data_IF_802645751164
#
_entry.id   IF_802645751164
#
_cell.length_a   1.000
_cell.length_b   1.000
_cell.length_c   1.000
_cell.angle_alpha   90.00
_cell.angle_beta   90.00
_cell.angle_gamma   90.00
#
_symmetry.space_group_name_H-M   'P 1'
#
loop_
_entity.id
_entity.type
_entity.pdbx_description
1 polymer ?
#
# COMPACT_ATOMS: atom_id res chain seq x y z
N UNK A 1 26.07 -22.01 3.43
CA UNK A 1 25.23 -22.49 2.93
C UNK A 1 24.34 -21.56 3.00
N UNK A 2 23.97 -20.58 3.97
CA UNK A 2 23.07 -19.46 3.72
C UNK A 2 23.13 -19.15 2.61
N UNK A 3 22.24 -19.26 1.73
CA UNK A 3 21.43 -19.14 0.25
C UNK A 3 20.91 -18.25 0.55
N UNK A 4 20.95 -16.56 0.36
CA UNK A 4 20.42 -15.52 0.58
C UNK A 4 19.45 -15.61 -0.51
N UNK A 5 17.75 -15.64 0.34
CA UNK A 5 16.77 -15.44 -0.46
C UNK A 5 16.66 -13.94 -1.18
N UNK A 6 16.23 -13.81 -2.61
CA UNK A 6 16.61 -12.48 -2.90
C UNK A 6 15.42 -11.58 -1.97
N UNK A 7 15.84 -10.76 -1.05
CA UNK A 7 15.23 -9.76 -0.94
C UNK A 7 14.09 -9.25 -1.80
N UNK A 8 12.64 -9.02 -0.90
CA UNK A 8 11.56 -9.00 -1.54
C UNK A 8 11.83 -7.68 -2.04
N UNK A 9 11.52 -6.93 -2.78
CA UNK A 9 11.99 -5.45 -3.59
C UNK A 9 10.69 -4.65 -3.75
N UNK A 10 10.36 -4.44 -1.80
CA UNK A 10 9.53 -3.76 -1.77
C UNK A 10 9.32 -1.97 -2.69
N UNK A 11 9.97 -1.57 -2.40
CA UNK A 11 9.56 0.04 -3.12
C UNK A 11 9.17 -0.26 -5.11
N UNK A 12 9.98 -1.15 -5.45
CA UNK A 12 9.34 -1.50 -6.76
C UNK A 12 8.20 -2.00 -6.91
N UNK A 13 8.06 -3.19 -5.94
CA UNK A 13 6.98 -3.76 -6.28
C UNK A 13 5.50 -2.64 -5.82
N UNK A 14 6.04 -1.70 -4.57
CA UNK A 14 4.52 -0.68 -4.35
C UNK A 14 4.24 -0.02 -5.28
N UNK A 15 5.61 0.41 -6.27
CA UNK A 15 4.83 1.50 -7.39
C UNK A 15 3.97 0.63 -8.59
N UNK A 16 4.54 -0.42 -8.65
CA UNK A 16 3.61 -1.36 -9.54
C UNK A 16 2.78 -1.57 -9.10
N UNK A 17 2.14 -2.21 -7.97
CA UNK A 17 0.96 -2.24 -7.73
C UNK A 17 -0.39 -1.01 -7.47
N UNK A 18 0.36 -0.31 -7.15
CA UNK A 18 -0.08 1.37 -7.13
C UNK A 18 -0.44 1.60 -8.20
N UNK A 19 0.17 1.61 -9.62
CA UNK A 19 -0.22 1.46 -11.16
C UNK A 19 -1.22 0.43 -11.45
N UNK A 20 -1.00 -0.86 -11.12
CA UNK A 20 -2.19 -1.97 -11.16
C UNK A 20 -3.81 -1.27 -10.68
N UNK A 21 -3.52 -0.68 -9.14
CA UNK A 21 -4.74 0.02 -8.26
C UNK A 21 -5.63 0.94 -9.23
N UNK A 22 -4.66 1.99 -9.32
CA UNK A 22 -4.95 2.99 -10.19
C UNK A 22 -6.09 2.25 -10.91
N UNK A 23 -5.51 1.28 -12.29
CA UNK A 23 -5.77 0.86 -13.66
C UNK A 23 -7.01 0.03 -12.90
N UNK A 24 -7.20 -0.25 -12.43
CA UNK A 24 -8.43 -1.02 -11.89
C UNK A 24 -9.41 -0.01 -11.75
N UNK A 25 -9.18 1.14 -11.03
CA UNK A 25 -10.08 2.23 -11.05
C UNK A 25 -10.36 2.62 -11.88
N UNK A 26 -9.57 3.22 -13.25
CA UNK A 26 -9.78 3.83 -14.24
C UNK A 26 -10.88 2.77 -15.25
N UNK A 27 -10.42 1.24 -15.15
CA UNK A 27 -11.66 0.89 -15.98
C UNK A 27 -12.25 0.60 -14.80
N UNK A 28 -13.35 1.10 -14.04
CA UNK A 28 -14.34 0.84 -13.56
C UNK A 28 -14.34 -0.17 -12.92
N UNK A 29 -13.63 -1.73 -12.51
CA UNK A 29 -13.27 -2.72 -12.15
C UNK A 29 -13.77 -2.57 -10.28
N UNK A 30 -13.84 -1.41 -9.65
CA UNK A 30 -14.04 -1.35 -8.63
C UNK A 30 -15.20 -0.57 -8.20
N UNK A 31 -16.16 -0.14 -9.15
CA UNK A 31 -17.14 0.84 -8.88
C UNK A 31 -17.94 -0.06 -7.99
N UNK A 32 -18.51 -1.22 -8.05
CA UNK A 32 -19.29 -1.95 -7.31
C UNK A 32 -18.84 -1.84 -5.66
N UNK A 33 -17.90 -2.13 -5.77
CA UNK A 33 -16.93 -2.29 -4.24
C UNK A 33 -16.86 -0.71 -3.87
N UNK A 34 -16.63 0.55 -4.45
CA UNK A 34 -16.59 1.61 -3.93
C UNK A 34 -18.08 2.14 -3.96
N UNK A 35 -19.04 1.76 -4.27
CA UNK A 35 -20.42 2.36 -4.60
C UNK A 35 -20.83 1.26 -3.01
N UNK A 36 -20.56 0.24 -3.11
CA UNK A 36 -20.99 -0.52 -1.69
C UNK A 36 -20.92 -0.07 -0.54
N UNK A 37 -19.45 0.46 -0.65
CA UNK A 37 -18.60 1.42 0.64
C UNK A 37 -18.67 2.87 1.18
N UNK A 38 -19.32 3.28 -0.51
CA UNK A 38 -19.68 4.80 -0.11
C UNK A 38 -18.33 5.70 -0.02
N UNK A 39 -16.81 4.73 -0.43
CA UNK A 39 -15.60 5.06 -0.11
C UNK A 39 -14.77 4.98 -1.14
N UNK A 40 -14.28 5.80 -1.87
CA UNK A 40 -13.20 5.25 -3.22
C UNK A 40 -11.70 4.80 -2.84
N UNK A 41 -11.23 5.99 -1.48
CA UNK A 41 -10.03 6.37 -0.86
C UNK A 41 -9.86 5.16 -0.30
N UNK A 42 -10.86 4.73 0.49
CA UNK A 42 -10.94 3.45 1.05
C UNK A 42 -10.35 2.37 0.93
N UNK A 43 -11.10 2.37 -0.22
CA UNK A 43 -11.75 0.58 -1.20
C UNK A 43 -9.86 0.80 -2.14
N UNK A 44 -9.19 1.93 -2.72
CA UNK A 44 -8.29 1.94 -3.00
C UNK A 44 -7.21 1.09 -1.78
N UNK A 45 -7.38 1.71 -0.93
CA UNK A 45 -6.00 1.86 -0.41
C UNK A 45 -6.20 0.27 0.39
N UNK A 46 -8.07 -0.55 0.53
CA UNK A 46 -7.83 -1.75 0.78
C UNK A 46 -6.99 -2.43 -0.13
N UNK A 47 -7.41 -2.29 -1.44
CA UNK A 47 -7.38 -2.82 -2.58
C UNK A 47 -5.52 -3.15 -3.09
N UNK A 48 -4.91 -2.22 -2.61
CA UNK A 48 -3.88 -1.65 -2.64
C UNK A 48 -2.73 -3.00 -1.44
N UNK A 49 -3.50 -2.85 -0.14
CA UNK A 49 -2.68 -3.82 0.33
C UNK A 49 -3.09 -5.30 0.37
N UNK A 50 -4.57 -5.40 -0.26
CA UNK A 50 -4.56 -6.74 -0.48
C UNK A 50 -3.74 -7.70 -1.51
N UNK A 51 -3.22 -6.90 -2.60
CA UNK A 51 -2.63 -6.99 -3.91
C UNK A 51 -0.96 -7.33 -2.93
N UNK A 52 -0.54 -6.24 -2.30
CA UNK A 52 0.46 -6.46 -1.83
C UNK A 52 0.88 -7.51 -0.78
N UNK A 53 -0.38 -7.54 0.04
CA UNK A 53 -0.14 -8.93 0.99
C UNK A 53 -0.04 -10.44 0.10
N UNK A 54 -1.23 -10.51 -0.94
CA UNK A 54 -1.14 -11.12 -1.84
C UNK A 54 -0.09 -11.92 -2.75
N UNK A 55 1.00 -10.88 -3.26
CA UNK A 55 2.25 -10.71 -3.73
C UNK A 55 3.55 -11.12 -3.20
N UNK A 56 3.12 -10.97 -1.87
CA UNK A 56 4.50 -10.60 -0.28
C UNK A 56 4.38 -12.28 -0.56
N UNK A 57 2.96 -12.73 -0.04
CA UNK A 57 2.89 -14.73 0.13
C UNK A 57 3.42 -15.24 -0.84
N UNK A 58 3.11 -15.09 -2.14
CA UNK A 58 3.33 -15.82 -3.21
C UNK A 58 5.09 -15.53 -3.32
N UNK A 59 5.61 -14.65 -2.87
CA UNK A 59 6.80 -14.69 -2.86
C UNK A 59 7.62 -15.09 -1.68
N UNK A 60 7.41 -15.42 -0.72
CA UNK A 60 8.04 -15.57 0.07
C UNK A 60 7.75 -17.59 -0.33
N UNK A 61 6.68 -17.87 -0.14
CA UNK A 61 6.08 -19.59 -0.31
C UNK A 61 7.23 -19.96 -1.32
N UNK A 62 6.94 -19.35 -2.48
CA UNK A 62 7.42 -20.13 -3.51
C UNK A 62 8.87 -19.67 -4.03
N UNK A 63 9.57 -18.69 -3.10
CA UNK A 63 10.87 -18.44 -2.81
C UNK A 63 10.66 -18.01 -4.46
N UNK A 64 10.31 -16.63 -4.42
CA UNK A 64 10.38 -15.78 -6.03
C UNK A 64 11.47 -15.08 -6.05
N UNK A 65 11.56 -14.32 -7.84
CA UNK A 65 13.12 -13.39 -7.37
C UNK A 65 12.37 -12.83 -8.23
N UNK A 66 13.33 -11.36 -8.75
CA UNK A 66 13.43 -10.39 -9.19
C UNK A 66 12.78 -10.92 -10.61
N UNK A 67 13.17 -11.89 -11.09
CA UNK A 67 13.20 -12.23 -12.48
C UNK A 67 11.52 -13.12 -12.55
N UNK A 68 11.59 -13.53 -11.32
CA UNK A 68 9.61 -13.88 -11.43
C UNK A 68 8.79 -12.77 -11.43
N UNK A 69 8.84 -11.14 -11.35
CA UNK A 69 8.37 -10.20 -11.32
C UNK A 69 7.23 -9.98 -11.97
N UNK A 70 7.57 -9.99 -13.31
CA UNK A 70 6.78 -9.89 -15.10
C UNK A 70 5.61 -10.52 -14.60
N UNK A 71 5.74 -11.88 -14.41
CA UNK A 71 5.04 -12.74 -14.25
C UNK A 71 3.98 -12.57 -13.30
N UNK A 72 4.44 -12.55 -12.04
CA UNK A 72 3.30 -12.06 -10.58
C UNK A 72 2.79 -10.94 -10.97
N UNK A 73 3.36 -9.69 -11.43
CA UNK A 73 2.54 -8.48 -11.54
C UNK A 73 1.51 -8.95 -12.79
N UNK A 74 1.67 -9.49 -13.61
CA UNK A 74 0.75 -9.71 -14.28
C UNK A 74 -0.67 -10.79 -13.86
N UNK A 75 -0.63 -11.84 -13.15
CA UNK A 75 -1.19 -12.54 -12.51
C UNK A 75 -1.98 -11.55 -11.00
N UNK A 76 -0.91 -10.90 -10.51
CA UNK A 76 -1.86 -10.08 -9.76
C UNK A 76 -2.51 -8.92 -10.13
N UNK A 77 -2.18 -8.29 -11.47
CA UNK A 77 -3.43 -7.49 -12.35
C UNK A 77 -4.68 -8.01 -12.60
N UNK A 78 -4.48 -9.61 -13.27
CA UNK A 78 -5.61 -10.02 -13.68
C UNK A 78 -6.57 -10.22 -12.51
N UNK A 79 -6.04 -10.54 -10.72
CA UNK A 79 -6.73 -10.99 -9.91
C UNK A 79 -7.48 -9.04 -9.48
N UNK A 80 -6.65 -8.43 -8.98
CA UNK A 80 -7.00 -6.47 -8.83
C UNK A 80 -7.99 -6.54 -9.78
N UNK A 81 -8.49 -6.84 -10.85
CA UNK A 81 -9.25 -6.06 -11.97
C UNK A 81 -10.41 -7.30 -12.30
N UNK A 82 -10.35 -8.55 -12.03
CA UNK A 82 -11.35 -9.23 -12.50
C UNK A 82 -11.77 -9.97 -11.02
N UNK A 83 -11.25 -10.12 -10.06
CA UNK A 83 -11.42 -10.91 -8.61
C UNK A 83 -11.77 -10.04 -7.59
N UNK A 84 -11.65 -8.33 -7.70
CA UNK A 84 -11.25 -7.10 -6.40
C UNK A 84 -12.07 -7.48 -5.25
N UNK A 85 -13.24 -8.19 -5.13
CA UNK A 85 -14.03 -8.41 -4.24
C UNK A 85 -13.62 -9.90 -3.25
N UNK A 86 -12.62 -10.88 -4.49
CA UNK A 86 -11.94 -12.34 -3.63
C UNK A 86 -10.41 -11.67 -2.62
N UNK A 87 -9.72 -10.26 -3.23
CA UNK A 87 -8.76 -9.77 -2.74
C UNK A 87 -9.04 -9.11 -1.45
N UNK A 88 -10.03 -8.31 -1.31
CA UNK A 88 -10.68 -7.55 -0.14
C UNK A 88 -10.68 -8.75 0.33
N UNK A 89 -11.63 -9.67 0.53
CA UNK A 89 -12.06 -10.35 1.48
C UNK A 89 -10.61 -11.60 2.11
N UNK A 90 -9.86 -11.76 1.20
CA UNK A 90 -8.75 -12.46 1.50
C UNK A 90 -7.68 -11.30 2.50
N UNK A 91 -7.52 -9.95 2.44
CA UNK A 91 -6.86 -8.89 3.46
C UNK A 91 -8.44 -9.15 4.60
N UNK A 92 -9.30 -9.23 4.67
CA UNK A 92 -10.18 -9.05 5.88
C UNK A 92 -9.98 -10.00 6.73
N UNK A 93 -9.56 -10.96 6.20
CA UNK A 93 -9.50 -12.76 6.76
C UNK A 93 -7.92 -12.41 7.18
N UNK A 94 -6.65 -11.70 7.09
CA UNK A 94 -5.62 -11.38 6.95
C UNK A 94 -5.82 -10.82 8.66
N UNK A 95 -6.34 -9.78 8.22
CA UNK A 95 -6.55 -8.29 9.39
C UNK A 95 -7.43 -9.05 10.60
N UNK A 96 -8.35 -9.77 10.42
CA UNK A 96 -9.02 -10.62 11.40
C UNK A 96 -8.72 -11.72 11.65
N UNK A 97 -7.55 -12.37 11.52
CA UNK A 97 -6.23 -13.45 11.97
C UNK A 97 -5.60 -12.80 13.13
N UNK A 98 -5.98 -13.66 14.52
CA UNK A 98 -5.44 -12.31 15.83
C UNK A 98 -3.72 -12.99 15.61
N UNK A 99 -2.99 -11.83 15.71
CA UNK A 99 -1.37 -12.09 15.73
C UNK A 99 -0.72 -13.56 16.44
N UNK A 100 -1.42 -14.09 16.92
CA UNK A 100 -0.95 -15.00 17.79
C UNK A 100 -0.50 -16.51 17.13
N UNK A 101 -0.69 -16.11 15.91
CA UNK A 101 -0.87 -17.63 14.69
C UNK A 101 0.01 -17.63 13.74
N UNK A 102 1.15 -15.97 13.60
CA UNK A 102 2.15 -15.91 12.65
C UNK A 102 3.59 -15.21 13.29
N UNK A 103 3.93 -15.49 14.61
CA UNK A 103 4.68 -14.44 15.07
C UNK A 103 5.59 -13.04 14.16
N UNK A 104 4.18 -12.32 13.49
CA UNK A 104 4.66 -10.78 13.21
C UNK A 104 4.18 -10.20 14.61
N UNK A 105 5.20 -9.80 15.01
CA UNK A 105 5.23 -8.92 16.67
C UNK A 105 4.30 -7.92 16.08
N UNK A 106 3.31 -7.48 16.57
CA UNK A 106 2.42 -6.38 16.40
C UNK A 106 3.38 -4.61 16.90
N UNK A 107 3.63 -3.97 15.87
CA UNK A 107 4.25 -3.06 16.66
C UNK A 107 3.56 -2.43 17.46
N UNK A 108 4.39 -2.49 19.06
CA UNK A 108 3.57 -2.06 20.25
C UNK A 108 3.02 -0.30 19.49
N UNK A 109 1.15 -0.44 19.40
CA UNK A 109 1.04 1.38 19.52
C UNK A 109 1.50 2.12 19.90
N UNK A 110 2.94 3.58 19.58
CA UNK A 110 2.69 4.22 20.03
C UNK A 110 1.86 5.18 20.89
N UNK A 111 1.82 4.69 22.68
CA UNK A 111 1.22 5.76 23.26
C UNK A 111 1.15 6.84 22.50
N UNK A 112 -0.22 7.30 22.32
CA UNK A 112 -0.92 8.69 21.61
C UNK A 112 -0.26 9.39 22.79
N UNK A 113 1.04 9.97 22.49
CA UNK A 113 1.45 11.75 23.02
C UNK A 113 0.96 13.08 22.34
N UNK A 114 0.11 13.36 22.90
CA UNK A 114 -1.03 14.27 22.17
C UNK A 114 0.38 15.48 21.27
N UNK A 115 0.14 16.18 20.22
CA UNK A 115 -0.21 16.66 19.15
C UNK A 115 1.41 16.91 18.70
N UNK A 116 1.54 16.78 17.70
CA UNK A 116 2.46 17.47 16.86
C UNK A 116 2.13 17.51 15.96
N UNK A 117 1.29 18.58 15.46
CA UNK A 117 0.57 19.14 14.25
C UNK A 117 1.97 19.04 12.86
N UNK A 118 2.15 17.96 12.24
CA UNK A 118 2.94 17.38 10.97
C UNK A 118 2.30 18.72 10.52
N UNK A 119 2.87 19.63 9.98
CA UNK A 119 2.87 20.62 8.71
C UNK A 119 3.50 20.03 7.44
N UNK A 120 2.33 19.56 6.85
CA UNK A 120 3.05 19.17 5.37
C UNK A 120 2.64 19.95 4.50
N UNK A 121 3.50 20.77 4.42
CA UNK A 121 4.03 21.83 3.15
C UNK A 121 3.70 21.21 1.79
N UNK A 122 3.06 21.31 1.33
CA UNK A 122 2.87 20.88 0.07
C UNK A 122 3.97 21.25 -0.83
N UNK A 123 4.78 20.54 -2.14
CA UNK A 123 5.79 20.96 -2.64
C UNK A 123 5.34 21.75 -3.92
N UNK A 124 4.29 22.23 -4.03
CA UNK A 124 3.55 23.57 -4.39
C UNK A 124 3.73 24.80 -3.63
N UNK A 125 3.62 24.81 -2.30
CA UNK A 125 3.64 25.86 -1.54
C UNK A 125 5.02 26.83 -1.02
N UNK A 126 6.11 27.41 -2.01
CA UNK A 126 6.72 27.96 -1.81
C UNK A 126 6.70 29.39 -1.71
N UNK A 127 6.10 29.79 0.17
CA UNK A 127 6.41 30.82 0.45
C UNK A 127 7.81 32.00 -0.35
N UNK A 128 7.27 32.87 -1.23
CA UNK A 128 7.96 34.10 -1.18
C UNK A 128 8.33 34.91 -0.13
N UNK A 129 9.70 34.94 0.53
CA UNK A 129 9.55 35.64 1.67
C UNK A 129 10.21 37.10 0.91
N UNK A 130 9.42 38.49 0.76
CA UNK A 130 9.79 39.35 0.35
C UNK A 130 10.12 40.08 1.50
N UNK A 131 11.81 40.25 1.49
CA UNK A 131 12.08 41.06 2.84
C UNK A 131 12.11 42.60 2.95
N UNK A 132 11.41 42.89 4.12
CA UNK A 132 11.46 44.15 4.04
C UNK A 132 11.56 44.53 5.46
N UNK A 133 12.33 45.60 5.56
CA UNK A 133 13.04 46.38 6.71
C UNK A 133 11.98 46.89 7.70
N UNK A 134 13.26 46.66 9.03
CA UNK A 134 12.89 48.12 9.93
C UNK A 134 13.54 47.95 11.11
N UNK A 135 14.93 47.79 11.07
CA UNK A 135 15.22 48.20 12.85
C UNK A 135 15.57 49.53 13.47
N UNK A 136 14.97 49.98 13.73
CA UNK A 136 15.24 51.05 14.63
C UNK A 136 16.02 50.80 15.96
N UNK A 137 16.85 51.61 16.13
CA UNK A 137 17.55 52.18 17.29
C UNK A 137 17.84 53.41 17.10
#
# INVERSE_FOLDING_TARGET
>A
LLRFLPDFPFCIMSVNITRIVIQALREECLSRECNRRQQVIAVLNDLYAAAFLQLYRVWKWQRKTVADSSFLLKELELSAKKKPKRLLKSLEAYVNRSPAADGLQQPSSPSTSLGEEIDFTGVCDLQVELEGEARLV
#
